data_IF_538860112623
#
_entry.id   IF_538860112623
#
_cell.length_a   1.000
_cell.length_b   1.000
_cell.length_c   1.000
_cell.angle_alpha   90.00
_cell.angle_beta   90.00
_cell.angle_gamma   90.00
#
_symmetry.space_group_name_H-M   'P 1'
#
loop_
_entity.id
_entity.type
_entity.pdbx_description
1 polymer ?
#
# COMPACT_ATOMS: atom_id res chain seq x y z
N UNK A 1 20.18 -18.33 10.56
CA UNK A 1 19.02 -18.64 9.78
C UNK A 1 18.97 -18.74 8.70
N UNK A 2 17.93 -19.02 7.95
CA UNK A 2 17.64 -18.93 6.35
C UNK A 2 16.49 -17.82 6.09
N UNK A 3 16.59 -17.45 4.89
CA UNK A 3 16.01 -16.63 4.45
C UNK A 3 13.96 -17.01 5.10
N UNK A 4 13.28 -16.31 5.09
CA UNK A 4 11.84 -17.11 5.10
C UNK A 4 11.24 -16.65 3.36
N UNK A 5 10.53 -17.71 3.04
CA UNK A 5 10.28 -17.68 2.11
C UNK A 5 8.75 -16.77 1.31
N UNK A 6 9.48 -16.74 0.03
CA UNK A 6 8.25 -15.66 -0.32
C UNK A 6 6.88 -15.50 -0.05
N UNK A 7 6.42 -16.37 -0.24
CA UNK A 7 5.26 -16.80 0.44
C UNK A 7 4.39 -16.02 1.96
N UNK A 8 5.79 -16.27 2.83
CA UNK A 8 5.86 -15.74 4.10
C UNK A 8 5.92 -14.38 4.12
N UNK A 9 6.93 -13.68 3.19
CA UNK A 9 7.00 -12.53 3.44
C UNK A 9 6.03 -11.63 2.18
N UNK A 10 5.13 -12.13 2.07
CA UNK A 10 4.06 -11.39 1.39
C UNK A 10 3.07 -11.25 1.90
N UNK A 11 2.51 -12.61 3.23
CA UNK A 11 1.82 -12.69 3.79
C UNK A 11 2.04 -11.41 5.11
N UNK A 12 3.36 -11.28 5.66
CA UNK A 12 3.98 -10.63 6.36
C UNK A 12 3.73 -8.73 5.84
N UNK A 13 3.93 -9.08 4.43
CA UNK A 13 3.50 -7.42 4.22
C UNK A 13 2.48 -7.15 3.95
N UNK A 14 1.39 -8.20 3.54
CA UNK A 14 0.18 -7.74 3.29
C UNK A 14 -0.62 -7.53 4.73
N UNK A 15 -0.20 -8.15 5.61
CA UNK A 15 -0.48 -7.77 7.23
C UNK A 15 -0.21 -6.20 7.66
N UNK A 16 0.90 -6.12 7.51
CA UNK A 16 1.52 -4.95 7.74
C UNK A 16 1.11 -3.90 6.57
N UNK A 17 0.64 -3.93 5.81
CA UNK A 17 -0.47 -2.99 5.07
C UNK A 17 -1.75 -2.71 5.42
N UNK A 18 -2.80 -4.03 5.30
CA UNK A 18 -3.59 -3.84 6.22
C UNK A 18 -3.73 -3.32 7.45
N UNK A 19 -2.83 -3.48 8.14
CA UNK A 19 -3.08 -3.13 9.90
C UNK A 19 -2.56 -1.57 9.95
N UNK A 20 -1.90 -1.07 8.83
CA UNK A 20 -1.43 0.18 8.44
C UNK A 20 -3.13 1.36 7.72
N UNK A 21 -3.96 0.43 7.21
CA UNK A 21 -4.66 0.55 6.72
C UNK A 21 -6.02 0.11 6.63
N UNK A 22 -6.64 0.19 7.64
CA UNK A 22 -8.04 -0.84 7.73
C UNK A 22 -8.92 -1.18 6.97
N UNK A 23 -8.77 -0.01 6.33
CA UNK A 23 -9.48 -0.09 4.67
C UNK A 23 -9.70 0.14 3.61
N UNK A 24 -8.32 -0.62 3.47
CA UNK A 24 -7.60 -1.10 2.03
C UNK A 24 -8.24 -2.31 1.54
N UNK A 25 -8.90 -2.45 0.51
CA UNK A 25 -9.64 -3.22 -0.24
C UNK A 25 -9.13 -4.07 -1.48
N UNK A 26 -9.23 -5.02 -2.03
CA UNK A 26 -8.35 -5.25 -3.68
C UNK A 26 -7.12 -5.59 -3.68
N UNK A 27 -6.35 -5.69 -2.30
CA UNK A 27 -4.63 -5.69 -2.18
C UNK A 27 -4.63 -6.81 -2.97
N UNK A 28 -3.44 -6.61 -4.17
CA UNK A 28 -2.57 -7.12 -4.74
C UNK A 28 -0.90 -7.07 -4.74
N UNK A 29 -0.50 -8.42 -4.96
CA UNK A 29 1.10 -8.44 -4.98
C UNK A 29 1.01 -8.33 -6.37
N UNK A 30 2.05 -7.35 -7.00
CA UNK A 30 2.45 -7.02 -8.17
C UNK A 30 3.78 -7.36 -8.51
N UNK A 31 4.90 -7.35 -7.68
CA UNK A 31 6.60 -7.40 -7.79
C UNK A 31 6.73 -7.94 -6.64
N UNK A 32 7.34 -9.01 -6.86
CA UNK A 32 8.58 -9.46 -5.12
C UNK A 32 9.94 -10.22 -5.78
N UNK A 33 10.96 -9.47 -5.16
CA UNK A 33 12.61 -9.41 -5.43
C UNK A 33 13.20 -9.53 -4.14
N UNK A 34 14.31 -10.67 -4.17
CA UNK A 34 14.94 -10.67 -3.08
C UNK A 34 16.15 -9.92 -3.62
N UNK A 35 17.07 -9.40 -2.80
CA UNK A 35 18.54 -8.91 -2.93
C UNK A 35 19.20 -9.76 -3.22
N UNK A 36 20.05 -9.20 -4.43
CA UNK A 36 21.44 -10.53 -4.49
C UNK A 36 22.25 -10.77 -3.46
N UNK A 37 22.34 -10.23 -2.31
CA UNK A 37 22.74 -10.53 -0.90
C UNK A 37 21.96 -11.58 0.14
N UNK A 38 20.59 -11.55 -0.51
CA UNK A 38 19.39 -12.48 -0.12
C UNK A 38 19.47 -11.42 1.79
N UNK A 39 19.63 -10.42 1.87
CA UNK A 39 18.97 -10.38 3.22
C UNK A 39 17.94 -9.58 3.38
N UNK A 40 17.32 -8.42 1.85
CA UNK A 40 16.50 -8.18 1.71
C UNK A 40 15.36 -8.68 0.98
N UNK A 41 14.07 -8.98 1.22
CA UNK A 41 13.00 -9.03 0.15
C UNK A 41 12.23 -7.51 -0.31
N UNK A 42 11.75 -7.22 -1.27
CA UNK A 42 11.43 -5.92 -2.17
C UNK A 42 10.16 -6.25 -2.21
N UNK A 43 8.92 -6.07 -1.63
CA UNK A 43 7.39 -6.17 -2.52
C UNK A 43 6.65 -4.94 -2.45
N UNK A 44 6.47 -5.17 -3.87
CA UNK A 44 5.27 -4.54 -4.22
C UNK A 44 4.09 -4.79 -3.85
N UNK A 45 2.88 -4.13 -3.17
CA UNK A 45 1.68 -4.48 -3.27
C UNK A 45 0.94 -2.85 -3.53
N UNK A 46 -0.33 -3.48 -4.43
CA UNK A 46 -1.25 -2.48 -4.89
C UNK A 46 -3.15 -2.48 -3.64
N UNK A 47 -3.39 -1.63 -3.85
CA UNK A 47 -4.94 -1.92 -3.32
C UNK A 47 -6.02 -0.56 -3.06
N UNK A 48 -7.07 -0.52 -3.38
CA UNK A 48 -7.71 0.41 -3.25
C UNK A 48 -7.78 1.10 -1.84
N UNK A 49 -7.67 2.32 -1.78
CA UNK A 49 -7.89 3.12 -0.04
C UNK A 49 -8.92 4.16 -0.63
N UNK A 50 -9.01 4.83 0.49
CA UNK A 50 -10.02 6.13 0.18
C UNK A 50 -8.90 7.35 -0.58
N UNK A 51 -9.54 7.96 -1.51
CA UNK A 51 -9.06 8.78 -2.02
C UNK A 51 -8.84 10.32 -1.08
N UNK A 52 -7.25 10.89 -1.26
CA UNK A 52 -6.95 11.86 -0.30
C UNK A 52 -8.02 13.27 -1.09
N UNK A 53 -8.25 13.70 -0.20
CA UNK A 53 -9.29 15.03 -0.66
C UNK A 53 -7.98 16.08 -1.12
N UNK A 54 -8.33 16.56 -2.02
CA UNK A 54 -7.39 18.15 -2.43
C UNK A 54 -8.08 19.24 -1.67
N UNK A 55 -8.01 19.17 -0.34
CA UNK A 55 -8.45 20.33 0.39
C UNK A 55 -8.36 22.19 -0.08
N UNK A 56 -7.32 21.83 -1.41
CA UNK A 56 -7.00 22.97 -2.11
C UNK A 56 -8.27 24.02 -3.34
N UNK A 57 -9.46 23.05 -2.87
CA UNK A 57 -11.04 23.54 -4.14
C UNK A 57 -12.30 23.79 -2.93
N UNK A 58 -12.05 24.98 -2.32
CA UNK A 58 -13.27 25.41 -1.98
C UNK A 58 -13.58 26.42 -2.47
N UNK A 59 -14.85 25.80 -3.14
CA UNK A 59 -15.68 26.56 -3.57
C UNK A 59 -17.21 26.05 -3.67
N UNK A 60 -18.25 27.01 -3.40
CA UNK A 60 -19.75 27.00 -2.66
C UNK A 60 -20.30 25.45 -3.73
N UNK A 61 -19.99 24.88 -5.00
CA UNK A 61 -20.25 24.29 -6.04
C UNK A 61 -19.83 23.13 -5.06
N UNK A 62 -19.00 23.06 -4.28
CA UNK A 62 -18.36 21.76 -4.07
C UNK A 62 -19.20 21.10 -2.38
N UNK A 63 -19.32 22.18 -1.72
CA UNK A 63 -20.46 21.74 -0.30
C UNK A 63 -21.35 20.82 -0.31
N UNK A 64 -22.22 21.06 -1.95
CA UNK A 64 -23.41 19.54 -1.87
C UNK A 64 -22.47 18.84 -2.88
N UNK A 65 -21.49 18.22 -3.22
CA UNK A 65 -20.74 17.48 -3.98
C UNK A 65 -19.96 16.83 -2.67
N UNK A 66 -19.97 17.42 -1.53
CA UNK A 66 -19.22 16.86 -0.16
C UNK A 66 -20.27 16.00 0.66
N UNK A 67 -21.14 16.37 0.76
CA UNK A 67 -22.16 15.68 1.06
C UNK A 67 -22.66 14.22 0.27
N UNK A 68 -22.90 14.13 -1.07
CA UNK A 68 -22.48 12.93 -1.84
C UNK A 68 -21.41 12.35 -2.02
N UNK A 69 -20.19 12.45 -1.99
CA UNK A 69 -18.97 11.94 -1.31
C UNK A 69 -18.57 11.26 -0.45
N UNK A 70 -19.33 12.14 0.63
CA UNK A 70 -19.41 11.36 1.94
C UNK A 70 -20.78 9.56 2.07
N UNK A 71 -21.55 9.46 1.04
CA UNK A 71 -22.41 8.78 0.82
C UNK A 71 -21.60 7.33 0.22
N UNK A 72 -20.55 7.87 -0.91
CA UNK A 72 -20.32 7.17 -1.68
C UNK A 72 -18.60 7.60 -2.09
N UNK A 73 -17.86 7.13 -1.09
CA UNK A 73 -16.53 7.50 -1.00
C UNK A 73 -15.58 6.55 -2.23
N UNK A 74 -15.83 7.73 -2.95
CA UNK A 74 -14.22 7.59 -3.77
C UNK A 74 -12.78 6.59 -3.12
N UNK A 75 -12.65 5.42 -4.08
CA UNK A 75 -11.76 4.50 -4.01
C UNK A 75 -10.37 4.99 -4.83
N UNK A 76 -9.06 4.71 -4.51
CA UNK A 76 -8.24 4.71 -5.63
C UNK A 76 -6.81 3.94 -5.24
N UNK A 77 -6.61 3.42 -6.85
CA UNK A 77 -5.16 2.37 -6.65
C UNK A 77 -3.39 2.93 -5.76
N UNK A 78 -3.64 2.71 -4.76
CA UNK A 78 -2.64 2.87 -4.11
C UNK A 78 -1.34 1.88 -4.54
N UNK A 79 -0.07 2.04 -4.79
CA UNK A 79 0.77 1.06 -4.56
C UNK A 79 2.20 1.54 -3.71
N UNK A 80 2.61 0.29 -3.23
CA UNK A 80 3.19 0.58 -1.47
C UNK A 80 4.60 -0.80 -2.12
N UNK A 81 5.86 -0.40 -2.01
CA UNK A 81 7.23 -1.07 -2.44
C UNK A 81 7.74 -1.27 -0.80
N UNK A 82 7.45 -2.43 -0.12
CA UNK A 82 7.77 -2.60 1.43
C UNK A 82 9.45 -3.23 1.08
N UNK A 83 10.22 -2.89 1.87
CA UNK A 83 11.40 -3.70 2.37
C UNK A 83 11.80 -4.64 3.56
N UNK A 84 11.79 -5.84 3.40
CA UNK A 84 11.48 -6.62 4.21
C UNK A 84 12.49 -7.10 4.46
N UNK A 85 13.08 -7.58 5.98
CA UNK A 85 14.09 -8.39 6.33
C UNK A 85 14.23 -9.91 6.01
N UNK A 86 15.06 -10.43 5.45
CA UNK A 86 15.14 -11.94 5.10
C UNK A 86 14.83 -12.79 5.84
N UNK A 87 15.82 -12.61 7.37
CA UNK A 87 15.68 -13.59 8.28
C UNK A 87 14.67 -13.40 9.27
N UNK A 88 14.06 -11.87 9.48
CA UNK A 88 13.21 -12.05 10.72
C UNK A 88 11.87 -11.56 10.48
N UNK A 89 11.72 -11.31 9.01
CA UNK A 89 10.42 -10.92 8.56
C UNK A 89 10.25 -9.24 9.00
N UNK A 90 10.97 -8.75 9.41
CA UNK A 90 10.25 -7.51 9.45
C UNK A 90 9.85 -6.35 8.67
N UNK A 91 8.95 -5.68 8.58
CA UNK A 91 9.56 -4.33 7.44
C UNK A 91 10.38 -3.12 8.05
N UNK A 92 10.89 -3.44 7.14
CA UNK A 92 12.35 -2.15 7.68
C UNK A 92 11.79 -0.60 6.87
N UNK A 93 11.36 -0.25 6.07
CA UNK A 93 10.83 0.55 5.31
C UNK A 93 9.38 0.87 4.42
N UNK A 94 8.97 1.74 3.72
CA UNK A 94 7.86 1.44 2.97
C UNK A 94 7.88 2.73 2.04
N UNK A 95 7.86 2.21 0.72
CA UNK A 95 7.85 3.55 -0.26
C UNK A 95 7.04 3.91 -0.58
N UNK A 96 6.44 5.06 -1.03
CA UNK A 96 5.10 5.59 -2.14
C UNK A 96 6.22 4.77 -3.77
N UNK A 97 5.12 4.26 -4.33
CA UNK A 97 5.48 4.01 -6.14
C UNK A 97 4.66 5.10 -6.77
N UNK A 98 5.47 6.52 -7.89
CA UNK A 98 4.46 7.41 -8.14
C UNK A 98 4.67 6.42 -9.40
N UNK A 99 3.70 6.22 -9.88
CA UNK A 99 3.42 5.43 -11.43
C UNK A 99 2.93 7.11 -12.17
N UNK A 100 4.40 7.26 -12.65
CA UNK A 100 4.31 8.29 -14.24
C UNK A 100 3.65 8.07 -15.15
N UNK A 101 2.37 8.66 -14.87
CA UNK A 101 1.22 8.33 -16.03
C UNK A 101 1.37 9.15 -17.32
#
# INVERSE_FOLDING_TARGET
>A
MEAIGVKEVAKQGADFLKNLYEDASDMLVEEVEMDDQQQYWFITFSYLYKKKRDERISTPLNATLESLSTLYPSRERNYKTLKIDAKTGAVLSMKIRELQG
#
